data_IF_312924702352
#
_entry.id   IF_312924702352
#
_cell.length_a   1.000
_cell.length_b   1.000
_cell.length_c   1.000
_cell.angle_alpha   90.00
_cell.angle_beta   90.00
_cell.angle_gamma   90.00
#
_symmetry.space_group_name_H-M   'P 1'
#
loop_
_entity.id
_entity.type
_entity.pdbx_description
1 polymer ?
#
# COMPACT_ATOMS: atom_id res chain seq x y z
N UNK A 1 -12.84 4.70 26.75
CA UNK A 1 -12.40 4.40 25.32
C UNK A 1 -11.36 3.82 25.51
N UNK A 2 -10.64 3.95 27.11
CA UNK A 2 -9.71 3.08 27.27
C UNK A 2 -10.11 1.37 27.93
N UNK A 3 -11.37 1.57 28.28
CA UNK A 3 -12.01 0.31 28.66
C UNK A 3 -12.48 -0.84 27.85
N UNK A 4 -12.74 -0.11 26.61
CA UNK A 4 -13.18 -1.06 25.26
C UNK A 4 -11.77 -1.33 24.67
N UNK A 5 -10.76 -1.26 24.25
CA UNK A 5 -9.49 -1.37 24.36
C UNK A 5 -9.06 -2.38 25.27
N UNK A 6 -9.37 -2.22 26.10
CA UNK A 6 -8.82 -3.49 27.17
C UNK A 6 -9.66 -4.62 27.28
N UNK A 7 -10.90 -4.40 26.98
CA UNK A 7 -11.35 -5.42 27.00
C UNK A 7 -11.59 -6.32 25.60
N UNK A 8 -11.23 -5.87 24.29
CA UNK A 8 -11.10 -6.40 22.94
C UNK A 8 -10.02 -6.67 23.23
N UNK A 9 -8.64 -6.44 23.69
CA UNK A 9 -7.44 -7.39 24.46
C UNK A 9 -7.56 -8.67 25.26
N UNK A 10 -8.85 -8.54 25.64
CA UNK A 10 -8.95 -9.93 26.71
C UNK A 10 -9.96 -11.01 25.91
N UNK A 11 -10.62 -10.59 25.46
CA UNK A 11 -11.59 -11.51 24.53
C UNK A 11 -10.96 -12.14 23.29
N UNK A 12 -10.61 -13.03 22.89
CA UNK A 12 -9.66 -14.05 21.81
C UNK A 12 -10.73 -14.03 20.58
N UNK A 13 -11.65 -13.99 20.84
CA UNK A 13 -12.52 -14.10 19.66
C UNK A 13 -12.78 -12.70 19.12
N UNK A 14 -13.06 -12.09 19.38
CA UNK A 14 -12.80 -10.20 19.28
C UNK A 14 -11.14 -9.86 18.62
N UNK A 15 -10.08 -10.32 19.13
CA UNK A 15 -8.68 -10.26 18.63
C UNK A 15 -9.02 -10.83 17.02
N UNK A 16 -8.84 -11.85 17.18
CA UNK A 16 -9.04 -12.86 15.51
C UNK A 16 -9.48 -11.68 14.57
N UNK A 17 -11.21 -11.03 14.63
CA UNK A 17 -11.48 -10.27 13.66
C UNK A 17 -11.29 -8.56 13.04
N UNK A 18 -10.25 -8.77 14.26
CA UNK A 18 -9.39 -7.38 14.34
C UNK A 18 -8.30 -7.43 13.51
N UNK A 19 -7.22 -8.80 13.55
CA UNK A 19 -6.06 -9.20 12.83
C UNK A 19 -6.38 -9.56 11.67
N UNK A 20 -7.79 -9.97 10.84
CA UNK A 20 -8.27 -9.88 9.72
C UNK A 20 -7.91 -8.30 9.20
N UNK A 21 -8.44 -7.72 9.84
CA UNK A 21 -8.68 -5.97 9.45
C UNK A 21 -7.79 -5.45 9.01
N UNK A 22 -6.63 -6.19 10.38
CA UNK A 22 -5.34 -5.03 10.57
C UNK A 22 -4.61 -5.47 8.81
N UNK A 23 -4.41 -6.75 8.43
CA UNK A 23 -3.94 -7.75 7.57
C UNK A 23 -4.23 -7.52 6.58
N UNK A 24 -5.59 -7.07 6.48
CA UNK A 24 -5.81 -6.25 4.67
C UNK A 24 -5.60 -4.91 4.53
N UNK A 25 -5.36 -3.85 5.77
CA UNK A 25 -5.24 -2.88 5.67
C UNK A 25 -3.32 -2.46 5.32
N UNK A 26 -3.10 -3.16 6.15
CA UNK A 26 -1.66 -3.38 5.77
C UNK A 26 -1.43 -3.50 4.14
N UNK A 27 -1.83 -4.51 3.81
CA UNK A 27 -1.77 -5.23 2.08
C UNK A 27 -2.00 -4.31 1.20
N UNK A 28 -3.10 -3.48 1.46
CA UNK A 28 -3.54 -1.90 0.89
C UNK A 28 -3.00 -1.03 0.84
N UNK A 29 -1.78 -0.65 1.75
CA UNK A 29 -1.13 0.41 2.04
C UNK A 29 0.56 -0.13 1.26
N UNK A 30 0.54 -1.80 1.06
CA UNK A 30 1.63 -1.44 0.42
C UNK A 30 1.58 -2.09 -0.98
N UNK A 31 -0.01 -2.16 -1.45
CA UNK A 31 -0.48 -1.88 -2.56
C UNK A 31 -0.37 -0.64 -3.49
N UNK A 32 -0.68 0.48 -2.60
CA UNK A 32 -0.36 1.52 -2.66
C UNK A 32 1.30 2.40 -3.11
N UNK A 33 1.91 1.86 -2.06
CA UNK A 33 3.79 1.63 -2.47
C UNK A 33 4.02 1.41 -3.56
N UNK A 34 3.85 -0.21 -3.37
CA UNK A 34 3.57 -0.75 -4.78
C UNK A 34 3.23 0.33 -6.42
N UNK A 35 2.15 0.57 -6.28
CA UNK A 35 1.86 1.15 -7.67
C UNK A 35 2.31 2.87 -7.81
N UNK A 36 2.98 3.63 -6.49
CA UNK A 36 3.53 4.64 -7.41
C UNK A 36 5.28 4.42 -7.14
N UNK A 37 5.46 3.31 -6.89
CA UNK A 37 6.86 2.64 -7.39
C UNK A 37 6.92 2.39 -9.14
N UNK A 38 5.69 1.63 -9.66
CA UNK A 38 5.42 1.24 -10.84
C UNK A 38 4.96 2.76 -11.80
N UNK A 39 4.26 3.12 -11.49
CA UNK A 39 3.54 4.82 -12.31
C UNK A 39 4.94 5.54 -12.24
N UNK A 40 5.70 5.61 -11.35
CA UNK A 40 6.76 6.44 -11.17
C UNK A 40 7.59 6.08 -12.42
N UNK A 41 8.16 4.82 -12.24
CA UNK A 41 9.17 4.11 -13.30
C UNK A 41 8.48 3.95 -14.72
N UNK A 42 7.55 3.47 -14.96
CA UNK A 42 6.94 3.54 -16.18
C UNK A 42 6.96 5.16 -16.97
N UNK A 43 6.38 6.16 -15.85
CA UNK A 43 7.27 7.42 -16.24
C UNK A 43 8.22 7.69 -16.65
N UNK A 44 9.24 7.61 -16.19
CA UNK A 44 10.40 7.73 -16.03
C UNK A 44 11.25 7.13 -17.50
N UNK A 45 10.57 5.47 -17.61
CA UNK A 45 10.79 5.11 -18.72
C UNK A 45 10.53 5.83 -20.19
N UNK A 46 9.39 6.22 -20.24
CA UNK A 46 8.30 6.85 -21.19
C UNK A 46 9.07 8.20 -21.58
N UNK A 47 9.31 9.17 -21.21
CA UNK A 47 10.26 10.23 -20.88
C UNK A 47 11.49 9.65 -21.36
N UNK A 48 12.64 8.84 -21.13
CA UNK A 48 13.75 8.25 -21.95
C UNK A 48 13.34 7.87 -22.88
N UNK A 49 12.18 7.21 -23.35
CA UNK A 49 11.95 6.84 -24.82
C UNK A 49 11.85 8.43 -25.84
N UNK A 50 11.25 9.46 -25.47
CA UNK A 50 10.23 10.70 -25.78
C UNK A 50 11.68 11.10 -26.21
N UNK A 51 12.75 11.71 -24.75
CA UNK A 51 14.02 12.16 -25.36
C UNK A 51 14.80 11.44 -26.05
N UNK A 52 14.70 9.92 -26.47
CA UNK A 52 15.75 9.59 -27.40
C UNK A 52 15.31 9.75 -28.88
N UNK A 53 13.91 9.57 -29.23
CA UNK A 53 13.18 10.15 -30.21
C UNK A 53 13.41 11.16 -30.80
N UNK A 54 13.48 12.55 -29.40
CA UNK A 54 13.26 13.66 -29.97
C UNK A 54 15.28 14.20 -30.70
N UNK A 55 15.60 13.60 -29.90
CA UNK A 55 17.38 13.66 -30.08
C UNK A 55 18.23 12.75 -31.28
N UNK A 56 16.85 12.03 -32.45
CA UNK A 56 17.74 11.37 -33.33
C UNK A 56 16.68 12.05 -34.22
N UNK A 57 15.93 13.11 -34.30
CA UNK A 57 15.70 13.86 -35.10
C UNK A 57 15.96 14.84 -35.74
#
# INVERSE_FOLDING_TARGET
MLNFIKNFRDDEDGAVTVDFVVLTAAIVLLGLAVGTAISNGAGTLANSIENNLLNEA
#
